data_IF_772817298657
#
_entry.id   IF_772817298657
#
_cell.length_a   1.000
_cell.length_b   1.000
_cell.length_c   1.000
_cell.angle_alpha   90.00
_cell.angle_beta   90.00
_cell.angle_gamma   90.00
#
_symmetry.space_group_name_H-M   'P 1'
#
loop_
_entity.id
_entity.type
_entity.pdbx_description
1 polymer ?
#
# COMPACT_ATOMS: atom_id res chain seq x y z
N UNK A 1 -12.45 3.49 -0.64
CA UNK A 1 -11.07 2.70 -0.95
C UNK A 1 -11.28 1.49 -1.31
N UNK A 2 -12.50 0.72 -1.65
CA UNK A 2 -12.83 -0.59 -2.09
C UNK A 2 -12.35 -0.86 -3.40
N UNK A 3 -11.42 -0.20 -4.21
CA UNK A 3 -10.94 -0.41 -5.41
C UNK A 3 -9.40 -0.78 -4.85
N UNK A 4 -9.23 -0.12 -3.74
CA UNK A 4 -7.56 -0.47 -3.50
C UNK A 4 -7.21 -1.48 -2.04
N UNK A 5 -8.33 -1.92 -1.95
CA UNK A 5 -8.38 -3.00 -0.55
C UNK A 5 -8.66 -4.75 -1.76
N UNK A 6 -9.28 -4.62 -3.23
CA UNK A 6 -9.51 -5.34 -4.31
C UNK A 6 -8.10 -5.58 -4.50
N UNK A 7 -7.27 -4.65 -5.02
CA UNK A 7 -5.79 -4.52 -5.29
C UNK A 7 -4.96 -5.45 -4.24
N UNK A 8 -5.12 -4.90 -3.43
CA UNK A 8 -3.99 -5.59 -2.62
C UNK A 8 -4.49 -7.01 -2.13
N UNK A 9 -5.92 -7.46 -1.60
CA UNK A 9 -6.39 -9.00 -1.65
C UNK A 9 -5.66 -9.69 -2.69
N UNK A 10 -6.20 -9.09 -4.07
CA UNK A 10 -5.23 -9.76 -5.48
C UNK A 10 -4.40 -10.32 -5.31
N UNK A 11 -3.29 -8.90 -5.05
CA UNK A 11 -1.66 -9.60 -4.88
C UNK A 11 -1.60 -10.07 -3.94
N UNK A 12 -1.63 -10.31 -2.67
CA UNK A 12 -1.80 -10.78 -1.45
C UNK A 12 -1.62 -12.40 -1.44
N UNK A 13 -3.09 -12.72 -2.40
CA UNK A 13 -3.10 -13.96 -3.15
C UNK A 13 -2.36 -14.65 -3.93
N UNK A 14 -2.24 -14.03 -4.83
CA UNK A 14 -0.53 -14.08 -5.37
C UNK A 14 0.73 -14.35 -4.59
N UNK A 15 1.25 -13.61 -3.74
CA UNK A 15 2.68 -13.32 -2.86
C UNK A 15 2.90 -13.42 -1.97
N UNK A 16 1.73 -13.40 -0.87
CA UNK A 16 1.49 -13.33 0.50
C UNK A 16 1.50 -11.99 0.97
N UNK A 17 1.31 -11.80 1.87
CA UNK A 17 0.76 -10.44 2.67
C UNK A 17 2.02 -9.91 3.25
N UNK A 18 3.30 -10.74 3.11
CA UNK A 18 4.38 -10.46 3.89
C UNK A 18 5.51 -10.23 2.88
N UNK A 19 4.76 -9.49 1.45
CA UNK A 19 5.66 -9.20 0.18
C UNK A 19 5.04 -7.76 -0.57
N UNK A 20 3.65 -7.69 0.39
CA UNK A 20 2.67 -6.64 -0.38
C UNK A 20 3.24 -5.20 0.15
N UNK A 21 3.44 -3.88 -0.52
CA UNK A 21 3.98 -2.67 -0.07
C UNK A 21 2.62 -1.62 -0.89
N UNK A 22 3.56 -0.78 -0.36
CA UNK A 22 2.79 1.00 -0.62
C UNK A 22 3.80 1.24 -1.56
N UNK A 23 2.97 1.82 -3.01
CA UNK A 23 4.17 3.23 -3.64
C UNK A 23 2.94 3.74 -4.70
N UNK A 24 2.57 4.95 -4.10
CA UNK A 24 1.52 5.73 -4.35
C UNK A 24 1.64 6.40 -5.23
N UNK A 25 2.88 6.32 -5.58
CA UNK A 25 2.81 8.01 -6.61
C UNK A 25 2.31 9.06 -6.88
N UNK A 26 1.62 9.66 -5.54
CA UNK A 26 1.89 10.84 -5.18
C UNK A 26 2.89 11.73 -5.78
N UNK A 27 2.07 12.96 -6.91
CA UNK A 27 2.87 13.73 -7.28
C UNK A 27 3.96 13.38 -8.46
N UNK A 28 3.25 12.04 -9.08
CA UNK A 28 4.40 11.23 -10.54
C UNK A 28 3.12 11.39 -11.89
N UNK A 29 2.09 11.66 -11.23
CA UNK A 29 0.95 12.14 -12.67
C UNK A 29 0.99 13.82 -13.15
N UNK A 30 0.90 13.97 -14.22
CA UNK A 30 0.21 15.22 -14.58
C UNK A 30 -1.06 15.83 -14.91
N UNK A 31 -1.51 15.32 -13.51
CA UNK A 31 -3.11 16.25 -13.60
C UNK A 31 -3.56 15.13 -12.00
N UNK A 32 -4.30 16.46 -11.10
CA UNK A 32 -4.34 15.94 -9.87
C UNK A 32 -5.66 14.99 -9.49
N UNK A 33 -6.36 14.24 -10.45
CA UNK A 33 -7.27 13.83 -11.23
C UNK A 33 -7.43 11.95 -11.09
N UNK A 34 -6.29 11.64 -10.64
CA UNK A 34 -6.21 9.91 -10.68
C UNK A 34 -6.39 9.02 -9.28
N UNK A 35 -6.23 9.65 -8.37
CA UNK A 35 -6.09 8.95 -6.72
C UNK A 35 -7.68 8.13 -6.75
N UNK A 36 -7.53 7.54 -6.17
CA UNK A 36 -8.41 6.61 -5.65
C UNK A 36 -9.26 7.53 -4.37
N UNK A 37 -10.46 8.06 -4.91
CA UNK A 37 -11.15 8.44 -3.59
C UNK A 37 -11.06 8.05 -2.64
N UNK A 38 -11.10 9.05 -1.25
CA UNK A 38 -10.51 8.99 0.03
C UNK A 38 -8.93 9.01 0.32
N UNK A 39 -8.42 8.99 -0.82
CA UNK A 39 -6.76 9.19 -1.09
C UNK A 39 -6.04 10.49 -0.96
N UNK A 40 -6.59 11.47 -0.83
CA UNK A 40 -6.74 12.84 -1.20
C UNK A 40 -4.65 13.88 -0.96
N UNK A 41 -4.19 12.77 0.18
CA UNK A 41 -3.48 13.76 0.51
C UNK A 41 -2.26 12.78 1.26
N UNK A 42 -0.47 12.85 1.05
CA UNK A 42 0.44 11.85 1.93
C UNK A 42 -0.65 10.94 3.07
N UNK A 43 -0.79 12.21 3.79
CA UNK A 43 -1.04 11.48 5.08
C UNK A 43 -2.65 10.44 5.35
N UNK A 44 -2.98 10.36 3.87
CA UNK A 44 -4.25 9.33 3.96
C UNK A 44 -3.63 7.97 3.70
N UNK A 45 -2.30 7.71 3.55
CA UNK A 45 -1.81 6.99 3.30
C UNK A 45 -1.93 5.52 4.62
N UNK A 46 -2.41 5.97 5.71
CA UNK A 46 -2.51 5.79 6.66
C UNK A 46 -3.64 4.72 7.05
N UNK A 47 -4.84 5.33 6.07
CA UNK A 47 -5.86 4.64 5.84
C UNK A 47 -5.69 3.31 5.22
N UNK A 48 -4.94 2.99 4.66
CA UNK A 48 -4.83 1.87 3.98
C UNK A 48 -4.65 0.70 4.72
N UNK A 49 -3.84 0.98 6.15
CA UNK A 49 -3.75 -0.14 7.33
C UNK A 49 -5.19 -0.48 7.89
N UNK A 50 -6.36 0.29 7.56
CA UNK A 50 -7.74 -0.33 7.64
C UNK A 50 -8.04 -1.29 6.85
N UNK A 51 -7.51 -1.77 5.54
CA UNK A 51 -7.52 -2.46 4.80
C UNK A 51 -7.22 -3.59 4.36
N UNK A 52 -6.61 -4.20 5.34
CA UNK A 52 -5.94 -5.40 5.34
C UNK A 52 -5.78 -6.11 6.98
N UNK A 53 -5.18 -7.51 6.74
CA UNK A 53 -5.68 -8.01 7.87
C UNK A 53 -4.98 -7.38 9.25
N UNK A 54 -5.27 -7.78 10.22
CA UNK A 54 -4.60 -7.20 11.29
C UNK A 54 -2.73 -7.06 11.50
N UNK A 55 -2.55 -8.57 11.38
CA UNK A 55 -1.01 -9.35 11.47
C UNK A 55 -0.58 -8.52 10.03
N UNK A 56 -1.35 -7.84 9.08
CA UNK A 56 -0.44 -7.34 8.02
C UNK A 56 0.17 -5.99 7.57
N UNK A 57 -0.47 -5.20 9.01
CA UNK A 57 -0.49 -3.54 9.27
C UNK A 57 0.71 -3.11 8.79
N UNK A 58 1.81 -3.44 9.67
CA UNK A 58 2.87 -2.94 10.00
C UNK A 58 3.40 -3.48 8.77
N UNK A 59 3.32 -4.64 8.04
CA UNK A 59 4.13 -5.00 7.03
C UNK A 59 3.79 -4.51 5.82
N UNK A 60 2.97 -3.98 5.25
CA UNK A 60 1.68 -3.48 4.14
C UNK A 60 2.24 -1.81 4.57
N UNK A 61 2.41 -1.45 6.19
CA UNK A 61 2.65 -0.04 5.64
C UNK A 61 3.99 0.34 6.23
N UNK A 62 5.19 -0.80 5.88
CA UNK A 62 6.66 -0.39 5.36
C UNK A 62 7.22 -1.42 5.92
N UNK A 63 7.27 -2.60 6.93
CA UNK A 63 7.99 -3.21 7.32
C UNK A 63 8.49 -4.62 6.17
N UNK A 64 7.91 -4.61 5.22
CA UNK A 64 7.75 -5.38 4.33
C UNK A 64 8.99 -4.71 3.15
N UNK A 65 8.70 -2.72 2.96
CA UNK A 65 10.22 -2.54 2.72
C UNK A 65 11.27 -2.64 3.17
N UNK A 66 11.73 -2.17 4.42
CA UNK A 66 12.53 -2.19 5.31
C UNK A 66 12.99 -3.82 4.76
N UNK A 67 12.57 -4.58 5.30
CA UNK A 67 12.94 -6.40 5.16
C UNK A 67 13.65 -6.18 3.82
N UNK A 68 13.19 -5.81 2.95
CA UNK A 68 13.64 -6.06 1.68
C UNK A 68 15.07 -4.93 1.23
N UNK A 69 14.88 -3.68 1.67
CA UNK A 69 15.85 -3.06 1.27
C UNK A 69 16.75 -3.53 2.31
N UNK A 70 16.75 -3.93 3.54
CA UNK A 70 18.34 -4.40 4.58
C UNK A 70 18.32 -5.77 3.88
N UNK A 71 17.91 -6.46 3.33
CA UNK A 71 18.48 -7.51 2.58
C UNK A 71 19.10 -7.61 1.52
N UNK A 72 19.16 -5.77 0.74
CA UNK A 72 19.66 -5.71 -0.44
C UNK A 72 20.89 -5.42 -0.44
N UNK A 73 21.16 -4.13 0.56
CA UNK A 73 22.48 -3.78 1.22
C UNK A 73 23.21 -4.63 1.81
#
# INVERSE_FOLDING_TARGET
>A
LEVVEKHLNHTAALIGWDKVGIGSDFDGGFGLNENPVGLDEPGDLAKIGDLVPHSAIDDVLGQNWIRWLEGWI
#
